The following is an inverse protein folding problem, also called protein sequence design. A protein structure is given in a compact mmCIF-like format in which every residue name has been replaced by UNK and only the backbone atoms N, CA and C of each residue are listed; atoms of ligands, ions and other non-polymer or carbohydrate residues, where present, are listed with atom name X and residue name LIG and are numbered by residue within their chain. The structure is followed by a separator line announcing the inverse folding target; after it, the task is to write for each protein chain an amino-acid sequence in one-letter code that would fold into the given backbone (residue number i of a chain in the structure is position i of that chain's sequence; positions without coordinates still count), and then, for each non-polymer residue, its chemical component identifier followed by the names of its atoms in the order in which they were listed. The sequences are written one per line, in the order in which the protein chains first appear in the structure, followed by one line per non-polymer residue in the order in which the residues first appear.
data_IF_118904532756
#
_entry.id   IF_118904532756
#
_cell.length_a   1.000
_cell.length_b   1.000
_cell.length_c   1.000
_cell.angle_alpha   90.00
_cell.angle_beta   90.00
_cell.angle_gamma   90.00
#
_symmetry.space_group_name_H-M   'P 1'
#
loop_
_entity.id
_entity.type
_entity.pdbx_description
1 polymer ?
#
# COMPACT_ATOMS: atom_id res chain seq x y z
N UNK A 1 6.78 25.08 37.44
CA UNK A 1 5.97 24.25 36.93
C UNK A 1 6.24 24.29 35.33
N UNK A 2 7.42 23.33 34.79
CA UNK A 2 7.50 23.48 33.76
C UNK A 2 6.79 22.09 32.81
N UNK A 3 5.74 21.99 32.56
CA UNK A 3 5.09 20.90 31.79
C UNK A 3 5.24 21.28 30.38
N UNK A 4 6.31 21.17 29.72
CA UNK A 4 6.68 20.98 28.43
C UNK A 4 5.75 19.40 27.82
N UNK A 5 4.92 19.95 28.01
CA UNK A 5 3.90 18.83 27.26
C UNK A 5 4.15 18.47 25.38
N UNK A 6 5.32 18.26 24.76
CA UNK A 6 5.71 17.50 23.84
C UNK A 6 5.26 16.01 23.27
N UNK A 7 3.97 16.58 23.02
CA UNK A 7 3.27 15.35 22.11
C UNK A 7 3.28 15.53 21.16
N UNK A 8 4.44 14.93 20.56
CA UNK A 8 4.32 14.76 19.01
C UNK A 8 2.82 13.81 18.57
N UNK A 9 2.05 14.58 18.52
CA UNK A 9 0.94 13.84 17.94
C UNK A 9 1.26 13.80 16.20
N UNK A 10 1.83 12.84 15.79
CA UNK A 10 2.35 12.66 14.68
C UNK A 10 1.00 11.72 14.00
N UNK A 11 -0.23 12.84 13.82
CA UNK A 11 -1.65 12.73 13.10
C UNK A 11 -1.25 12.02 11.77
N UNK A 12 -0.30 11.05 11.50
CA UNK A 12 -0.01 10.49 9.93
C UNK A 12 -2.08 10.16 9.43
N UNK A 13 -2.00 10.91 8.56
CA UNK A 13 -3.25 11.26 7.64
C UNK A 13 -3.29 9.90 7.19
N UNK A 14 -4.41 9.17 7.02
CA UNK A 14 -5.61 8.15 7.25
C UNK A 14 -5.16 7.97 5.52
N UNK A 15 -5.32 8.68 4.76
CA UNK A 15 -5.06 8.93 3.58
C UNK A 15 -3.14 8.94 3.13
N UNK A 16 -2.45 9.54 3.94
CA UNK A 16 -0.56 9.04 3.47
C UNK A 16 -0.81 7.44 3.83
N UNK A 17 -1.42 6.79 4.92
CA UNK A 17 -0.98 5.50 4.88
C UNK A 17 -1.23 4.39 3.99
N UNK A 18 -2.40 4.62 3.71
CA UNK A 18 -3.24 3.91 2.32
C UNK A 18 -2.78 4.45 1.33
N UNK A 19 -2.17 5.56 0.82
CA UNK A 19 -1.20 5.96 0.28
C UNK A 19 -0.02 5.46 -0.29
N UNK A 20 0.96 5.29 0.99
CA UNK A 20 2.06 4.72 1.14
C UNK A 20 2.05 2.63 1.37
N UNK A 21 0.88 2.73 1.55
CA UNK A 21 0.81 0.96 1.61
C UNK A 21 0.25 0.17 0.14
N UNK A 22 -0.49 1.13 -0.68
CA UNK A 22 -0.59 0.88 -2.47
C UNK A 22 0.81 1.73 -2.85
N UNK A 23 1.87 2.40 -2.87
CA UNK A 23 2.85 2.68 -3.36
C UNK A 23 3.90 1.32 -3.27
N UNK A 24 3.82 1.13 -2.01
CA UNK A 24 4.77 -0.01 -1.48
C UNK A 24 4.04 -1.22 -2.31
N UNK A 25 3.24 -1.75 -2.51
CA UNK A 25 2.09 -2.97 -3.16
C UNK A 25 2.63 -2.98 -4.25
N UNK A 26 2.60 -1.68 -4.73
CA UNK A 26 3.06 -1.52 -6.43
C UNK A 26 4.01 -1.74 -6.51
N UNK A 27 5.25 -1.35 -5.96
CA UNK A 27 6.58 -1.48 -6.07
C UNK A 27 7.20 -2.60 -5.81
N UNK A 28 6.69 -3.79 -4.91
CA UNK A 28 7.10 -4.88 -4.69
C UNK A 28 6.67 -5.70 -5.42
N UNK A 29 5.61 -5.75 -5.83
CA UNK A 29 4.80 -6.56 -7.24
C UNK A 29 5.27 -6.42 -8.62
N UNK A 30 5.64 -4.96 -8.88
CA UNK A 30 5.98 -4.39 -9.82
C UNK A 30 7.87 -5.07 -10.04
N UNK A 31 8.72 -5.27 -9.24
CA UNK A 31 9.77 -5.95 -8.74
C UNK A 31 9.68 -6.93 -8.98
N UNK A 32 9.07 -7.82 -8.32
CA UNK A 32 9.02 -9.35 -8.25
C UNK A 32 9.00 -10.08 -9.39
N UNK A 33 7.61 -9.10 -9.93
CA UNK A 33 6.99 -10.16 -11.25
C UNK A 33 8.03 -9.70 -12.37
N UNK A 34 8.96 -8.84 -12.47
CA UNK A 34 9.44 -8.35 -13.08
C UNK A 34 11.07 -8.83 -13.10
N UNK A 35 11.54 -9.32 -11.87
CA UNK A 35 12.70 -10.42 -11.39
C UNK A 35 12.21 -11.94 -12.18
N UNK A 36 11.05 -12.30 -11.41
CA UNK A 36 10.65 -13.74 -11.93
C UNK A 36 10.62 -13.48 -13.76
N UNK A 37 10.45 -12.28 -14.32
CA UNK A 37 10.01 -12.43 -16.04
C UNK A 37 11.43 -12.44 -16.58
N UNK A 38 12.56 -11.57 -15.71
CA UNK A 38 13.95 -12.03 -16.06
C UNK A 38 14.88 -12.91 -15.99
N UNK A 39 14.64 -14.00 -14.80
CA UNK A 39 14.94 -14.79 -14.29
C UNK A 39 14.38 -16.10 -15.59
N UNK A 40 13.22 -16.28 -15.70
CA UNK A 40 12.46 -16.98 -16.69
C UNK A 40 13.18 -17.02 -18.29
N UNK A 41 13.92 -16.12 -18.49
CA UNK A 41 14.78 -15.52 -19.92
C UNK A 41 13.81 -14.75 -20.66
N UNK A 42 12.82 -13.82 -20.38
CA UNK A 42 12.08 -12.90 -21.00
C UNK A 42 12.90 -11.68 -21.11
N UNK A 43 12.86 -11.00 -22.32
CA UNK A 43 13.31 -9.63 -22.46
C UNK A 43 12.77 -8.66 -21.39
N UNK A 44 13.91 -7.91 -20.87
CA UNK A 44 14.04 -6.99 -19.85
C UNK A 44 13.21 -6.23 -20.17
N UNK A 45 12.51 -5.43 -21.09
CA UNK A 45 11.51 -4.59 -21.78
C UNK A 45 10.01 -5.35 -21.08
N UNK A 46 9.80 -6.81 -22.08
CA UNK A 46 8.99 -7.33 -21.65
C UNK A 46 8.69 -7.90 -19.98
N UNK A 47 9.21 -7.97 -19.52
CA UNK A 47 9.40 -8.48 -18.18
C UNK A 47 8.86 -7.47 -17.31
N UNK A 48 9.29 -6.37 -17.77
CA UNK A 48 8.93 -4.90 -16.71
C UNK A 48 7.56 -4.56 -17.08
N UNK A 49 7.34 -4.55 -18.23
CA UNK A 49 5.69 -4.08 -19.03
C UNK A 49 4.97 -4.97 -17.87
N UNK A 50 5.08 -5.85 -18.20
CA UNK A 50 3.97 -7.40 -17.35
C UNK A 50 4.30 -6.77 -15.58
N UNK A 51 5.33 -6.56 -15.11
CA UNK A 51 5.56 -6.43 -13.97
C UNK A 51 5.22 -4.87 -13.33
N UNK A 52 5.23 -3.89 -13.99
CA UNK A 52 4.43 -2.89 -14.66
C UNK A 52 2.34 -2.87 -14.15
N UNK A 53 2.35 -3.27 -15.64
CA UNK A 53 1.11 -3.59 -15.25
C UNK A 53 0.28 -4.19 -13.89
N UNK A 54 0.64 -5.88 -13.66
CA UNK A 54 0.42 -6.35 -12.19
C UNK A 54 0.81 -5.85 -11.61
N UNK A 55 1.85 -4.93 -11.25
CA UNK A 55 2.09 -4.01 -9.95
C UNK A 55 1.19 -2.84 -9.91
N UNK A 56 0.59 -1.95 -10.96
CA UNK A 56 -0.66 -1.19 -10.96
C UNK A 56 -2.08 -1.75 -10.40
N UNK A 57 -2.25 -3.08 -10.89
CA UNK A 57 -3.57 -3.79 -10.37
C UNK A 57 -3.47 -4.46 -9.11
N UNK A 58 -2.46 -5.06 -8.69
CA UNK A 58 -1.70 -5.28 -7.70
C UNK A 58 -2.33 -4.45 -6.63
N UNK A 59 -1.25 -3.04 -6.83
CA UNK A 59 -1.15 -1.89 -5.63
C UNK A 59 -2.54 -1.23 -5.75
N UNK A 60 -3.40 -1.24 -6.86
CA UNK A 60 -4.57 -0.17 -6.63
C UNK A 60 -5.30 -1.66 -5.57
N UNK A 61 -5.50 -2.58 -6.18
CA UNK A 61 -6.56 -3.54 -5.43
C UNK A 61 -6.08 -4.00 -3.86
N UNK A 62 -4.45 -4.01 -3.87
CA UNK A 62 -4.59 -3.82 -2.03
C UNK A 62 -5.00 -2.18 -1.44
N UNK A 63 -4.68 -1.03 -2.16
CA UNK A 63 -5.42 0.23 -1.94
C UNK A 63 -6.50 0.41 -1.51
N UNK A 64 -7.55 -0.86 -2.24
CA UNK A 64 -9.13 -1.00 -2.26
C UNK A 64 -9.28 -1.66 -0.79
N UNK A 65 -8.63 -2.59 -0.75
CA UNK A 65 -8.75 -3.97 0.76
C UNK A 65 -8.45 -3.08 2.26
N UNK A 66 -7.16 -2.08 1.63
CA UNK A 66 -6.74 -1.85 3.14
C UNK A 66 -8.05 -0.23 3.88
N UNK A 67 -8.13 0.64 2.53
CA UNK A 67 -9.19 1.15 2.79
C UNK A 67 -10.81 0.61 2.94
N UNK A 68 -11.02 -0.76 2.66
CA UNK A 68 -12.31 -1.19 2.99
C UNK A 68 -12.13 -1.98 4.21
N UNK A 69 -10.90 -2.42 4.85
CA UNK A 69 -10.45 -2.77 6.08
C UNK A 69 -10.75 -1.84 7.24
N UNK A 70 -10.18 -0.57 7.13
CA UNK A 70 -10.74 0.39 7.97
C UNK A 70 -11.81 1.06 7.97
N UNK A 71 -12.83 0.80 6.89
CA UNK A 71 -14.19 1.30 6.80
C UNK A 71 -15.03 0.59 7.81
N UNK A 72 -14.63 -0.74 7.58
CA UNK A 72 -15.10 -2.02 8.39
C UNK A 72 -14.85 -2.11 9.82
N UNK A 73 -13.24 -1.35 10.04
CA UNK A 73 -13.01 -1.28 11.77
C UNK A 73 -14.08 0.05 12.42
N UNK A 74 -14.28 0.99 11.57
CA UNK A 74 -14.85 2.28 12.03
C UNK A 74 -16.37 1.82 12.16
N UNK A 75 -17.15 0.73 11.79
CA UNK A 75 -18.33 0.41 11.39
C UNK A 75 -18.39 -0.38 12.95
N UNK A 76 -17.50 -1.53 12.97
CA UNK A 76 -17.43 -2.03 14.40
C UNK A 76 -17.32 -0.93 15.45
N UNK A 77 -16.77 0.05 15.25
CA UNK A 77 -16.66 1.21 16.36
C UNK A 77 -18.38 1.49 16.93
N UNK A 78 -18.65 1.58 15.97
CA UNK A 78 -19.82 2.41 15.99
C UNK A 78 -21.31 1.21 16.48
N UNK A 79 -21.00 0.06 16.30
CA UNK A 79 -22.70 -0.59 16.64
C UNK A 79 -22.03 -1.69 17.71
N UNK A 80 -20.72 -1.00 18.56
CA UNK A 80 -20.25 -1.34 20.00
C UNK A 80 -21.01 -0.45 20.61
N UNK A 81 -21.63 0.29 20.48
CA UNK A 81 -22.25 1.59 21.37
C UNK A 81 -24.04 1.63 21.22
#
# INVERSE_FOLDING_TARGET
MSDTLLTPSSTRSPVVSTALATVSGLVLVTVAVTAIGVVLGEEVAGALGVGLFVGIWGGAGFGFMVAAARLAAKAQESAGH
#
